data_IF_889060540001
#
_entry.id   IF_889060540001
#
_cell.length_a   1.000
_cell.length_b   1.000
_cell.length_c   1.000
_cell.angle_alpha   90.00
_cell.angle_beta   90.00
_cell.angle_gamma   90.00
#
_symmetry.space_group_name_H-M   'P 1'
#
loop_
_entity.id
_entity.type
_entity.pdbx_description
1 polymer ?
#
# COMPACT_ATOMS: atom_id res chain seq x y z
N UNK A 1 -7.02 -3.59 -17.33
CA UNK A 1 -6.78 -4.98 -16.77
C UNK A 1 -7.30 -5.15 -15.56
N UNK A 2 -6.76 -4.86 -14.19
CA UNK A 2 -7.27 -4.52 -13.33
C UNK A 2 -8.92 -4.69 -13.11
N UNK A 3 -9.44 -3.68 -13.42
CA UNK A 3 -11.00 -4.05 -13.96
C UNK A 3 -11.55 -4.71 -14.27
N UNK A 4 -10.88 -5.44 -14.97
CA UNK A 4 -11.39 -6.65 -15.83
C UNK A 4 -11.33 -7.92 -14.84
N UNK A 5 -10.43 -8.15 -14.27
CA UNK A 5 -9.69 -9.21 -12.81
C UNK A 5 -10.58 -8.53 -11.96
N UNK A 6 -11.36 -7.55 -11.29
CA UNK A 6 -12.04 -7.25 -10.32
C UNK A 6 -13.05 -7.48 -10.55
N UNK A 7 -13.66 -7.24 -12.01
CA UNK A 7 -14.83 -7.77 -12.48
C UNK A 7 -15.49 -9.68 -12.82
N UNK A 8 -13.99 -9.81 -13.06
CA UNK A 8 -13.90 -12.30 -12.72
C UNK A 8 -13.67 -12.13 -11.55
N UNK A 9 -13.29 -11.84 -10.35
CA UNK A 9 -13.35 -12.02 -9.27
C UNK A 9 -14.97 -12.02 -8.61
N UNK A 10 -15.55 -10.90 -8.66
CA UNK A 10 -17.03 -10.38 -8.21
C UNK A 10 -17.93 -11.66 -9.32
N UNK A 11 -17.72 -11.90 -10.59
CA UNK A 11 -18.61 -13.10 -11.43
C UNK A 11 -18.59 -14.15 -11.20
N UNK A 12 -17.25 -14.58 -10.46
CA UNK A 12 -16.97 -15.63 -10.26
C UNK A 12 -17.36 -16.11 -9.10
N UNK A 13 -17.75 -15.57 -7.75
CA UNK A 13 -18.67 -15.30 -7.09
C UNK A 13 -20.26 -15.80 -6.91
N UNK A 14 -20.25 -16.79 -7.55
CA UNK A 14 -22.00 -17.33 -7.96
C UNK A 14 -22.63 -18.19 -7.00
N UNK A 15 -23.49 -18.00 -6.37
CA UNK A 15 -24.07 -18.33 -5.10
C UNK A 15 -24.45 -19.57 -4.27
N UNK A 16 -23.42 -20.53 -5.01
CA UNK A 16 -22.73 -22.07 -4.19
C UNK A 16 -21.44 -21.51 -4.14
N UNK A 17 -20.45 -20.74 -4.08
CA UNK A 17 -19.48 -20.57 -4.01
C UNK A 17 -19.13 -19.34 -2.45
N UNK A 18 -20.14 -18.48 -2.45
CA UNK A 18 -20.26 -17.86 -1.38
C UNK A 18 -20.02 -18.46 0.46
N UNK A 19 -20.55 -19.48 0.20
CA UNK A 19 -20.34 -20.40 1.49
C UNK A 19 -19.06 -21.00 1.71
N UNK A 20 -17.59 -20.44 1.22
CA UNK A 20 -16.65 -20.97 1.56
C UNK A 20 -15.29 -18.89 1.27
N UNK A 21 -16.48 -18.28 0.93
CA UNK A 21 -15.63 -16.72 0.43
C UNK A 21 -14.91 -16.70 1.98
N UNK A 22 -13.83 -16.25 2.30
CA UNK A 22 -13.36 -15.97 3.31
C UNK A 22 -13.38 -14.18 3.25
N UNK A 23 -14.55 -13.64 3.88
CA UNK A 23 -14.81 -11.95 3.77
C UNK A 23 -13.71 -11.52 4.31
N UNK A 24 -12.92 -11.99 5.40
CA UNK A 24 -11.77 -11.11 6.15
C UNK A 24 -10.97 -10.96 4.66
N UNK A 25 -10.61 -11.74 4.31
CA UNK A 25 -9.60 -11.72 3.25
C UNK A 25 -9.50 -10.87 2.11
N UNK A 26 -10.75 -10.81 1.48
CA UNK A 26 -11.85 -9.70 1.00
C UNK A 26 -11.70 -8.46 1.38
N UNK A 27 -11.71 -8.73 2.49
CA UNK A 27 -11.94 -6.89 3.04
C UNK A 27 -10.72 -6.60 3.11
N UNK A 28 -9.66 -7.46 3.64
CA UNK A 28 -8.14 -7.00 3.97
C UNK A 28 -7.90 -6.69 2.63
N UNK A 29 -7.93 -7.65 1.66
CA UNK A 29 -7.26 -7.11 0.24
C UNK A 29 -7.80 -5.70 -0.46
N UNK A 30 -9.27 -5.06 -0.02
CA UNK A 30 -10.07 -3.79 -0.32
C UNK A 30 -8.85 -2.97 0.56
N UNK A 31 -8.73 -3.22 1.28
CA UNK A 31 -8.54 -1.91 2.50
C UNK A 31 -6.46 -2.15 1.84
N UNK A 32 -5.78 -3.08 1.34
CA UNK A 32 -4.39 -2.41 0.59
C UNK A 32 -4.28 -2.29 -0.33
N UNK A 33 -5.53 -2.14 -1.20
CA UNK A 33 -5.53 -2.23 -2.38
C UNK A 33 -6.09 -0.23 -2.49
N UNK A 34 -6.83 -0.43 -1.49
CA UNK A 34 -7.22 1.71 -0.88
C UNK A 34 -6.18 1.92 -0.70
N UNK A 35 -5.39 1.45 0.54
CA UNK A 35 -4.53 2.33 0.83
C UNK A 35 -3.45 2.51 -0.11
N UNK A 36 -2.92 1.63 -1.37
CA UNK A 36 -1.80 2.27 -2.22
C UNK A 36 -2.68 2.80 -3.22
N UNK A 37 -4.13 3.04 -3.47
CA UNK A 37 -4.77 4.36 -4.31
C UNK A 37 -4.49 5.55 -3.40
N UNK A 38 -4.79 5.61 -2.51
CA UNK A 38 -4.47 6.65 -1.22
C UNK A 38 -2.83 7.11 -1.34
N UNK A 39 -1.98 6.25 -1.19
CA UNK A 39 -0.55 6.87 -0.92
C UNK A 39 0.09 7.43 -2.28
N UNK A 40 -0.65 6.21 -3.41
CA UNK A 40 0.09 6.65 -4.77
C UNK A 40 -0.64 8.02 -5.08
N UNK A 41 -1.66 8.36 -5.05
CA UNK A 41 -2.20 9.50 -5.57
C UNK A 41 -1.57 10.69 -4.44
N UNK A 42 -1.88 10.91 -2.99
CA UNK A 42 -1.49 11.46 -2.50
C UNK A 42 0.27 11.98 -2.52
N UNK A 43 1.28 10.80 -3.12
CA UNK A 43 2.68 10.68 -3.48
C UNK A 43 3.26 11.57 -4.59
N UNK A 44 1.99 11.59 -5.89
CA UNK A 44 2.67 11.21 -7.21
C UNK A 44 2.11 12.99 -6.88
N UNK A 45 3.27 13.89 -7.60
CA UNK A 45 2.36 15.05 -7.85
C UNK A 45 1.41 15.10 -9.05
N UNK A 46 0.68 16.41 -8.86
CA UNK A 46 -0.92 16.60 -9.80
C UNK A 46 0.23 17.45 -10.96
N UNK A 47 1.27 18.16 -11.39
CA UNK A 47 1.65 18.39 -12.32
C UNK A 47 2.85 17.53 -12.59
N UNK A 48 2.38 16.74 -13.62
CA UNK A 48 3.23 15.53 -14.41
C UNK A 48 4.75 16.52 -15.10
N UNK A 49 5.34 17.13 -15.12
CA UNK A 49 6.44 18.19 -15.72
C UNK A 49 7.44 17.15 -15.18
N UNK A 50 8.07 15.93 -15.69
CA UNK A 50 9.32 15.53 -15.44
C UNK A 50 9.84 15.95 -16.88
N UNK A 51 10.54 16.83 -16.62
CA UNK A 51 10.88 17.71 -17.72
C UNK A 51 12.20 17.05 -18.12
N UNK A 52 12.20 16.27 -18.74
CA UNK A 52 13.81 15.45 -19.14
C UNK A 52 13.59 14.04 -19.21
N UNK A 53 14.68 13.64 -20.52
CA UNK A 53 14.58 12.59 -20.90
C UNK A 53 15.09 11.10 -20.00
N UNK A 54 15.55 11.64 -19.34
CA UNK A 54 16.25 10.64 -18.46
C UNK A 54 15.21 10.71 -16.88
N UNK A 55 14.76 12.08 -16.56
CA UNK A 55 13.45 11.77 -15.68
C UNK A 55 12.44 11.20 -15.94
N UNK A 56 11.81 11.05 -16.88
CA UNK A 56 10.83 10.21 -17.77
C UNK A 56 11.58 8.59 -17.39
N UNK A 57 12.58 7.79 -17.94
CA UNK A 57 12.75 6.66 -17.94
C UNK A 57 12.61 6.78 -16.29
N UNK A 58 13.41 7.36 -15.79
CA UNK A 58 13.22 7.21 -14.04
C UNK A 58 11.66 6.74 -14.00
N UNK A 59 11.03 7.39 -14.22
CA UNK A 59 9.56 7.36 -13.77
C UNK A 59 9.00 6.03 -14.38
N UNK A 60 9.00 5.76 -15.37
CA UNK A 60 8.99 5.04 -15.80
C UNK A 60 9.70 3.24 -15.26
N UNK A 61 10.60 3.18 -14.67
CA UNK A 61 11.41 2.62 -14.20
C UNK A 61 11.29 2.46 -12.78
N UNK A 62 10.73 3.00 -11.96
CA UNK A 62 10.14 3.14 -10.71
C UNK A 62 8.43 2.78 -10.24
N UNK A 63 7.91 3.07 -11.60
CA UNK A 63 6.30 2.78 -11.77
C UNK A 63 5.92 0.81 -12.23
N UNK A 64 7.32 0.48 -12.72
CA UNK A 64 7.22 -0.88 -13.75
C UNK A 64 7.04 -1.74 -12.33
N UNK A 65 8.29 -1.99 -11.09
CA UNK A 65 7.97 -2.84 -9.77
C UNK A 65 6.54 -2.30 -9.30
N UNK A 66 6.25 -1.34 -9.13
CA UNK A 66 4.80 -0.57 -8.89
C UNK A 66 4.22 -1.69 -9.34
N UNK A 67 3.40 -1.41 -10.44
CA UNK A 67 2.49 -2.30 -11.20
C UNK A 67 2.80 -4.21 -10.89
N UNK A 68 4.30 -4.74 -10.84
CA UNK A 68 4.24 -6.20 -10.62
C UNK A 68 3.67 -5.71 -9.45
N UNK A 69 3.76 -5.94 -8.55
CA UNK A 69 3.60 -5.77 -6.85
C UNK A 69 1.70 -5.89 -6.88
N UNK A 70 1.21 -4.54 -7.84
CA UNK A 70 -0.30 -4.74 -7.72
C UNK A 70 -0.79 -5.91 -7.90
N UNK A 71 -0.38 -6.65 -9.18
CA UNK A 71 -0.56 -7.48 -9.91
C UNK A 71 -0.32 -8.88 -8.90
N UNK A 72 1.20 -9.20 -8.43
CA UNK A 72 1.21 -9.83 -7.38
C UNK A 72 0.31 -10.21 -6.13
N UNK A 73 0.14 -8.74 -5.46
CA UNK A 73 -1.41 -8.83 -4.19
C UNK A 73 -2.75 -9.16 -4.99
N UNK A 74 -2.60 -9.06 -6.20
CA UNK A 74 -4.17 -9.80 -6.64
C UNK A 74 -4.08 -11.08 -6.83
N UNK A 75 -3.30 -11.64 -7.17
CA UNK A 75 -2.83 -12.98 -7.51
C UNK A 75 -2.48 -13.66 -5.66
N UNK A 76 -1.94 -13.09 -4.93
CA UNK A 76 -1.94 -13.51 -3.26
C UNK A 76 -3.28 -13.62 -2.94
N UNK A 77 -4.35 -12.57 -2.71
CA UNK A 77 -5.40 -12.31 -2.73
C UNK A 77 -6.39 -13.57 -3.31
N UNK A 78 -6.34 -13.83 -4.83
CA UNK A 78 -6.96 -14.93 -5.40
C UNK A 78 -6.81 -16.45 -4.52
N UNK A 79 -5.15 -16.41 -4.04
CA UNK A 79 -4.96 -17.85 -3.75
C UNK A 79 -5.05 -17.78 -1.84
N UNK A 80 -5.49 -16.66 -1.06
CA UNK A 80 -5.98 -16.54 0.08
C UNK A 80 -7.72 -16.96 -0.08
N UNK A 81 -8.26 -16.18 -0.79
CA UNK A 81 -9.47 -16.54 -1.21
C UNK A 81 -10.23 -17.29 -1.37
N UNK A 82 -9.25 -18.32 -1.93
CA UNK A 82 -10.22 -19.59 -2.48
C UNK A 82 -10.62 -20.56 -1.62
N UNK A 83 -11.84 -21.65 -1.49
CA UNK A 83 -12.13 -22.44 0.01
C UNK A 83 -11.35 -23.67 0.37
N UNK A 84 -10.15 -24.03 -0.67
CA UNK A 84 -9.12 -25.23 -0.59
C UNK A 84 -8.29 -25.28 -0.81
N UNK A 85 -7.64 -23.92 -0.12
CA UNK A 85 -6.08 -24.10 0.38
C UNK A 85 -5.50 -25.23 1.08
N UNK A 86 -4.69 -25.90 0.31
CA UNK A 86 -3.75 -26.85 0.69
C UNK A 86 -2.94 -25.86 2.01
N UNK A 87 -2.03 -26.35 3.08
CA UNK A 87 -0.96 -26.00 3.80
C UNK A 87 0.05 -25.30 2.69
N UNK A 88 0.58 -25.94 1.83
CA UNK A 88 1.29 -25.05 0.81
C UNK A 88 1.11 -24.15 0.33
N UNK A 89 -0.75 -23.98 0.03
CA UNK A 89 -0.82 -22.79 -0.97
C UNK A 89 -1.17 -21.41 0.03
N UNK A 90 -1.33 -21.73 1.22
CA UNK A 90 -1.29 -20.80 2.65
C UNK A 90 -0.08 -20.21 2.80
N UNK A 91 0.96 -20.45 2.31
CA UNK A 91 2.29 -20.47 3.22
C UNK A 91 2.57 -19.83 1.77
N UNK A 92 2.05 -20.34 0.27
CA UNK A 92 2.42 -19.12 -1.19
C UNK A 92 1.92 -18.12 -1.25
N UNK A 93 0.41 -17.99 -0.99
CA UNK A 93 0.03 -17.11 -0.32
C UNK A 93 0.24 -15.80 0.15
N UNK A 94 0.67 -16.42 1.31
CA UNK A 94 1.18 -15.44 2.50
C UNK A 94 2.35 -14.72 1.87
N UNK A 95 3.26 -15.62 1.28
CA UNK A 95 4.83 -15.01 0.84
C UNK A 95 4.70 -14.35 -0.08
N UNK A 96 3.46 -14.33 -1.15
CA UNK A 96 3.46 -13.46 -2.18
C UNK A 96 2.67 -12.21 -2.31
N UNK A 97 1.83 -12.33 -1.04
CA UNK A 97 1.04 -11.09 -0.34
C UNK A 97 2.57 -10.07 0.03
N UNK A 98 3.11 -10.84 0.72
CA UNK A 98 4.47 -9.93 1.23
C UNK A 98 4.84 -9.27 0.44
N UNK A 99 5.69 -10.36 -0.20
CA UNK A 99 6.32 -9.78 -1.05
C UNK A 99 6.01 -8.59 -2.09
N UNK A 100 4.57 -8.99 -2.41
CA UNK A 100 4.40 -8.58 -3.41
C UNK A 100 3.82 -6.35 -2.93
N UNK A 101 3.12 -6.38 -1.59
CA UNK A 101 3.18 -5.49 -0.99
C UNK A 101 4.74 -4.49 -0.24
N UNK A 102 5.35 -5.55 0.03
CA UNK A 102 6.94 -5.15 0.00
C UNK A 102 7.60 -4.14 -1.13
N UNK A 103 7.28 -4.56 -2.57
CA UNK A 103 7.52 -4.29 -3.91
C UNK A 103 6.85 -2.89 -3.76
N UNK A 104 5.78 -2.55 -3.56
CA UNK A 104 5.10 -1.84 -3.48
C UNK A 104 5.63 -0.64 -2.80
N UNK A 105 5.79 -0.82 -1.51
CA UNK A 105 6.40 0.12 -0.67
C UNK A 105 7.52 0.32 -0.75
N UNK A 106 8.62 -0.27 -1.49
CA UNK A 106 9.87 0.03 -1.92
C UNK A 106 9.38 0.67 -2.81
N UNK A 107 8.87 0.63 -3.57
CA UNK A 107 8.58 1.47 -5.49
C UNK A 107 7.70 3.11 -4.68
N UNK A 108 7.32 2.99 -3.71
CA UNK A 108 6.77 4.17 -3.18
C UNK A 108 7.77 5.18 -2.57
N UNK A 109 8.95 4.38 -2.18
CA UNK A 109 9.67 5.17 -1.00
C UNK A 109 10.34 5.64 -2.24
N UNK A 110 10.62 5.27 -3.75
CA UNK A 110 12.02 5.50 -4.39
C UNK A 110 11.37 6.77 -5.04
N UNK A 111 10.14 6.64 -5.04
CA UNK A 111 9.14 7.83 -5.60
C UNK A 111 9.35 8.80 -4.45
N UNK A 112 9.26 8.60 -2.98
CA UNK A 112 9.24 9.89 -2.65
C UNK A 112 11.17 10.59 -2.16
N UNK A 113 11.76 9.15 -2.29
CA UNK A 113 13.13 9.28 -2.05
C UNK A 113 13.47 10.52 -3.02
N UNK A 114 13.08 10.00 -4.56
CA UNK A 114 13.65 11.35 -5.75
C UNK A 114 12.67 12.75 -5.64
N UNK A 115 11.80 13.23 -5.03
CA UNK A 115 11.12 14.12 -5.16
C UNK A 115 12.27 14.69 -3.90
N UNK A 116 12.82 14.45 -3.26
CA UNK A 116 14.20 15.09 -2.62
C UNK A 116 13.52 16.29 -1.70
N UNK A 117 12.77 16.38 -0.77
CA UNK A 117 12.29 17.27 0.11
C UNK A 117 12.33 16.69 1.49
N UNK A 118 12.28 17.89 2.17
CA UNK A 118 12.43 17.14 3.41
C UNK A 118 11.65 16.30 3.99
N UNK A 119 10.06 16.58 3.67
CA UNK A 119 8.87 15.61 4.34
C UNK A 119 8.78 14.62 3.33
N UNK A 120 9.07 14.79 2.33
CA UNK A 120 9.45 13.20 1.39
C UNK A 120 10.19 12.45 1.92
N UNK A 121 11.35 12.88 2.09
CA UNK A 121 11.86 11.58 2.85
C UNK A 121 11.61 11.10 4.33
N UNK A 122 10.99 11.68 5.03
CA UNK A 122 10.45 11.22 5.85
C UNK A 122 9.15 10.01 5.24
N UNK A 123 8.32 10.13 4.70
CA UNK A 123 7.72 9.69 4.21
C UNK A 123 8.12 8.66 2.99
N UNK A 124 8.96 9.08 2.78
CA UNK A 124 9.91 7.80 2.12
C UNK A 124 10.59 6.61 3.13
N UNK A 125 11.13 7.41 4.31
CA UNK A 125 11.61 6.10 5.21
C UNK A 125 11.06 5.48 5.92
N UNK A 126 9.71 6.29 6.18
CA UNK A 126 8.60 5.24 6.75
C UNK A 126 7.96 4.42 5.64
N UNK A 127 7.51 4.28 4.31
CA UNK A 127 7.65 3.16 3.53
C UNK A 127 8.51 2.44 3.80
N UNK A 128 9.89 2.64 3.37
CA UNK A 128 11.24 1.70 3.79
C UNK A 128 11.38 0.87 4.95
N UNK A 129 10.75 1.71 5.99
CA UNK A 129 10.78 1.18 7.30
C UNK A 129 9.49 -0.12 7.53
N UNK A 130 8.30 0.00 6.72
CA UNK A 130 6.99 -0.72 6.93
C UNK A 130 7.37 -1.79 5.68
N UNK A 131 8.19 -1.40 5.00
CA UNK A 131 8.68 -2.59 3.78
C UNK A 131 9.25 -4.00 4.82
N UNK A 132 10.61 -3.22 4.81
CA UNK A 132 11.10 -4.03 6.02
C UNK A 132 10.44 -5.13 7.09
N UNK A 133 9.25 -4.04 7.64
CA UNK A 133 8.47 -4.92 9.00
C UNK A 133 7.82 -5.73 7.82
N UNK A 134 7.08 -5.45 7.11
CA UNK A 134 6.41 -6.57 6.01
C UNK A 134 7.30 -7.55 5.52
N UNK A 135 8.91 -7.81 5.50
CA UNK A 135 9.37 -8.69 5.04
C UNK A 135 9.95 -9.49 6.49
N UNK A 136 10.02 -9.06 7.49
CA UNK A 136 10.51 -9.58 8.79
C UNK A 136 8.85 -10.25 9.30
N UNK A 137 7.71 -9.40 9.08
CA UNK A 137 6.58 -10.60 9.13
C UNK A 137 6.65 -11.78 8.29
N UNK A 138 6.88 -11.95 7.13
CA UNK A 138 6.95 -12.95 6.03
C UNK A 138 7.83 -14.16 6.68
N UNK A 139 8.66 -13.69 7.07
CA UNK A 139 9.90 -14.46 7.61
C UNK A 139 9.59 -15.16 8.77
N UNK A 140 8.80 -14.33 9.68
CA UNK A 140 8.52 -15.12 10.81
C UNK A 140 7.17 -15.78 10.98
N UNK A 141 6.40 -15.70 9.73
CA UNK A 141 5.06 -16.39 9.31
C UNK A 141 5.93 -17.38 8.62
N UNK A 142 6.73 -17.26 7.81
CA UNK A 142 7.10 -19.08 7.34
C UNK A 142 8.06 -19.66 8.62
N UNK A 143 8.24 -19.03 9.82
CA UNK A 143 8.80 -20.01 10.52
C UNK A 143 7.79 -20.79 11.75
N UNK A 144 6.83 -19.74 11.90
CA UNK A 144 5.43 -20.47 12.40
C UNK A 144 4.87 -21.96 12.16
N UNK A 145 4.72 -21.82 10.71
CA UNK A 145 3.77 -22.60 10.34
C UNK A 145 2.07 -22.50 10.83
N UNK A 146 2.13 -21.77 11.32
CA UNK A 146 0.38 -21.22 12.21
C UNK A 146 -0.31 -20.08 11.90
N UNK A 147 0.24 -19.24 10.77
CA UNK A 147 -0.51 -18.23 10.43
C UNK A 147 -1.24 -18.64 9.45
N UNK A 148 -2.27 -18.59 9.15
CA UNK A 148 -3.35 -18.31 8.51
C UNK A 148 -3.13 -17.63 7.76
N UNK A 149 -3.40 -17.62 6.14
CA UNK A 149 -3.24 -16.87 5.22
C UNK A 149 -4.40 -15.42 5.69
N UNK A 150 -5.67 -15.12 5.88
CA UNK A 150 -6.38 -14.72 6.28
C UNK A 150 -6.14 -13.57 7.80
N UNK A 151 -5.16 -14.42 8.90
CA UNK A 151 -4.73 -13.37 9.51
C UNK A 151 -3.52 -12.73 9.43
N UNK A 152 -2.77 -13.17 8.04
CA UNK A 152 -1.75 -12.42 7.42
C UNK A 152 -2.22 -11.25 6.34
N UNK A 153 -3.20 -11.57 5.94
CA UNK A 153 -3.96 -10.74 4.80
C UNK A 153 -4.05 -9.19 5.97
N UNK A 154 -5.13 -9.87 7.15
CA UNK A 154 -5.19 -8.61 7.65
C UNK A 154 -4.30 -8.27 8.54
N UNK A 155 -3.41 -8.41 9.00
CA UNK A 155 -1.76 -7.89 9.33
C UNK A 155 -1.36 -7.10 8.35
N UNK A 156 -1.53 -7.47 7.13
CA UNK A 156 -0.54 -6.24 6.35
C UNK A 156 -1.48 -5.58 5.72
N UNK A 157 -3.13 -5.43 5.23
CA UNK A 157 -3.67 -4.12 5.58
C UNK A 157 -4.38 -3.57 6.85
N UNK A 158 -3.87 -3.64 8.28
CA UNK A 158 -3.52 -2.88 8.96
C UNK A 158 -2.07 -2.13 9.20
N UNK A 159 -1.25 -2.84 8.23
CA UNK A 159 -0.03 -1.87 8.31
C UNK A 159 -0.40 -1.29 7.41
N UNK A 160 -0.32 -1.36 6.14
CA UNK A 160 -0.94 -0.30 4.60
C UNK A 160 -1.78 0.62 5.42
N UNK A 161 -3.03 1.00 6.01
CA UNK A 161 -4.02 2.02 6.66
C UNK A 161 -2.78 2.39 7.81
N UNK A 162 -2.67 1.71 8.81
CA UNK A 162 -1.32 2.48 9.32
C UNK A 162 -0.20 3.01 8.70
N UNK A 163 0.39 3.00 8.17
CA UNK A 163 1.34 3.67 6.88
C UNK A 163 0.76 5.24 6.23
N UNK A 164 -0.63 5.29 5.96
CA UNK A 164 -1.72 6.01 5.31
C UNK A 164 -2.18 6.88 6.23
N UNK A 165 -2.39 6.42 7.64
CA UNK A 165 -2.30 7.26 8.46
C UNK A 165 -1.31 8.00 9.14
N UNK A 166 0.11 7.65 9.17
CA UNK A 166 1.26 8.06 9.67
C UNK A 166 1.77 9.18 8.70
N UNK A 167 1.42 9.25 7.42
CA UNK A 167 2.03 9.75 6.20
C UNK A 167 0.67 11.24 5.93
N UNK A 168 -0.52 10.48 6.47
CA UNK A 168 -1.27 11.93 6.45
C UNK A 168 -1.05 12.77 7.74
N UNK A 169 -0.47 12.14 9.24
CA UNK A 169 -0.08 13.20 10.19
C UNK A 169 1.13 13.24 9.74
N UNK A 170 1.96 13.20 8.98
CA UNK A 170 3.81 13.46 9.07
C UNK A 170 3.52 14.90 7.91
N UNK A 171 2.36 14.84 6.79
CA UNK A 171 2.01 16.00 5.98
C UNK A 171 1.24 17.16 6.76
N UNK A 172 0.54 17.08 7.57
CA UNK A 172 -0.67 18.26 8.18
C UNK A 172 0.88 19.30 8.22
N UNK A 173 0.32 20.52 7.48
CA UNK A 173 1.40 21.47 8.06
C UNK A 173 1.05 21.96 9.65
N UNK A 174 1.85 22.23 10.43
CA UNK A 174 1.62 23.51 11.39
C UNK A 174 0.53 24.59 11.51
N UNK A 175 -0.62 24.61 11.92
CA UNK A 175 -1.53 25.41 11.75
C UNK A 175 -0.81 26.54 13.04
N UNK A 176 -0.11 27.16 11.70
CA UNK A 176 0.33 28.44 12.74
C UNK A 176 -0.23 28.93 13.65
N UNK A 177 -0.67 29.34 14.99
CA UNK A 177 -1.63 29.99 15.47
C UNK A 177 -1.74 31.57 15.09
N UNK A 178 -3.28 31.95 14.10
CA UNK A 178 -3.42 33.25 13.83
C UNK A 178 -2.59 34.17 14.81
N UNK A 179 -1.33 34.94 14.22
CA UNK A 179 -0.91 36.52 14.81
C UNK A 179 -2.71 36.87 14.74
N UNK A 180 -2.57 37.45 16.28
CA UNK A 180 -4.13 38.61 16.29
C UNK A 180 -3.14 39.44 16.05
N UNK A 181 -4.23 40.55 15.43
CA UNK A 181 -4.06 41.60 14.79
C UNK A 181 -3.62 42.50 15.55
N UNK A 182 -2.44 43.21 15.27
CA UNK A 182 -1.53 44.23 16.04
C UNK A 182 -3.27 45.15 16.29
N UNK A 183 -3.56 46.18 16.89
CA UNK A 183 -4.78 46.97 17.31
C UNK A 183 -4.03 48.31 16.53
N UNK A 184 -4.13 48.87 15.66
CA UNK A 184 -3.80 50.45 15.43
C UNK A 184 -3.71 50.92 16.30
N UNK A 185 -2.27 51.60 16.30
CA UNK A 185 -2.68 52.46 17.87
C UNK A 185 -3.48 54.21 17.39
N UNK A 186 -4.53 53.93 18.32
CA UNK A 186 -5.72 54.91 17.79
C UNK A 186 -4.68 56.69 17.68
N UNK A 187 -4.39 57.16 16.87
CA UNK A 187 -4.44 58.77 17.03
C UNK A 187 -4.83 59.64 17.42
N UNK A 188 -4.70 59.81 18.75
CA UNK A 188 -5.67 60.95 19.23
C UNK A 188 -4.80 62.73 19.51
#
# INVERSE_FOLDING_TARGET
>A
MLGESFVKTSLTATESELVGLEIECVLGTIMIVLSIWWLYFANVPAEGEVTGRTAHRFWTIVHLPLHIGIAGIAVGATMAILPHSSHTDEANSTWTLVLSVGLVLISLAAIEFLANDRDSRRAGALFLGAAVLSGVFGIFSARRDYLDSQIATLVLAGLMVLVVCCEHFLRQPEEQPEQEPEQEPSLS
#
